data_IF_435863444219
#
_entry.id   IF_435863444219
#
_cell.length_a   1.000
_cell.length_b   1.000
_cell.length_c   1.000
_cell.angle_alpha   90.00
_cell.angle_beta   90.00
_cell.angle_gamma   90.00
#
_symmetry.space_group_name_H-M   'P 1'
#
loop_
_entity.id
_entity.type
_entity.pdbx_description
1 polymer ?
#
# COMPACT_ATOMS: atom_id res chain seq x y z
N UNK A 1 6.01 5.03 19.33
CA UNK A 1 5.47 6.32 19.01
C UNK A 1 4.15 6.59 19.00
N UNK A 2 3.56 7.37 19.99
CA UNK A 2 2.34 7.60 20.21
C UNK A 2 1.70 8.66 18.60
N UNK A 3 0.83 8.51 18.11
CA UNK A 3 -0.22 8.98 17.49
C UNK A 3 -1.39 9.83 18.32
N UNK A 4 -1.39 10.97 18.14
CA UNK A 4 -2.54 11.62 18.90
C UNK A 4 -3.73 11.78 17.54
N UNK A 5 -4.63 10.58 17.63
CA UNK A 5 -6.17 11.23 17.01
C UNK A 5 -7.19 11.89 17.66
N UNK A 6 -7.80 12.77 16.66
CA UNK A 6 -8.97 13.70 17.17
C UNK A 6 -9.83 13.15 18.13
N UNK A 7 -10.01 11.88 18.30
CA UNK A 7 -10.91 11.17 19.11
C UNK A 7 -10.44 11.55 20.19
N UNK A 8 -8.84 11.67 20.66
CA UNK A 8 -8.67 11.42 22.24
C UNK A 8 -7.95 10.11 22.51
N UNK A 9 -7.97 9.55 21.61
CA UNK A 9 -6.94 8.34 21.19
C UNK A 9 -5.75 8.22 21.55
N UNK A 10 -5.24 7.60 22.02
CA UNK A 10 -3.31 7.13 21.66
C UNK A 10 -3.29 5.86 21.16
N UNK A 11 -2.55 6.19 20.14
CA UNK A 11 -2.11 4.85 19.18
C UNK A 11 -0.14 4.43 19.44
N UNK A 12 -0.27 3.69 20.03
CA UNK A 12 1.21 3.28 20.24
C UNK A 12 1.64 2.38 19.13
N UNK A 13 3.04 2.34 18.40
CA UNK A 13 3.67 1.51 17.39
C UNK A 13 4.59 1.08 18.30
N UNK A 14 4.68 -0.34 18.34
CA UNK A 14 6.07 -1.13 18.94
C UNK A 14 6.60 -1.32 17.93
N UNK A 15 8.06 -1.53 18.17
CA UNK A 15 9.22 -1.47 17.13
C UNK A 15 10.30 -2.27 17.53
N UNK A 16 10.83 -3.41 16.85
CA UNK A 16 12.15 -3.93 17.33
C UNK A 16 13.68 -3.63 16.54
N UNK A 17 13.33 -2.07 16.32
CA UNK A 17 14.51 -1.91 15.55
C UNK A 17 15.52 -0.78 16.04
N UNK A 18 16.60 -1.06 15.92
CA UNK A 18 17.56 -0.79 16.96
C UNK A 18 17.13 0.48 17.61
N UNK A 19 17.75 1.06 18.98
CA UNK A 19 17.23 1.90 19.93
C UNK A 19 17.97 3.71 19.18
N UNK A 20 18.93 3.61 18.15
CA UNK A 20 19.02 4.60 17.49
C UNK A 20 18.77 4.95 16.27
N UNK A 21 17.59 4.04 16.06
CA UNK A 21 16.74 4.30 14.75
C UNK A 21 16.10 5.99 14.63
N UNK A 22 16.92 6.61 13.83
CA UNK A 22 16.18 7.70 13.32
C UNK A 22 14.73 7.75 13.75
N UNK A 23 13.76 8.92 13.69
CA UNK A 23 12.40 9.12 13.56
C UNK A 23 12.05 8.86 12.51
N UNK A 24 12.91 9.77 11.40
CA UNK A 24 12.50 9.11 10.02
C UNK A 24 12.59 7.93 9.38
N UNK A 25 12.98 7.12 10.06
CA UNK A 25 13.17 5.72 9.86
C UNK A 25 12.29 5.19 10.06
N UNK A 26 11.73 5.10 11.32
CA UNK A 26 10.58 4.46 11.98
C UNK A 26 9.25 4.81 11.16
N UNK A 27 9.03 6.04 11.04
CA UNK A 27 7.77 6.71 10.05
C UNK A 27 7.93 6.22 8.94
N UNK A 28 8.70 6.34 8.22
CA UNK A 28 9.12 5.53 6.69
C UNK A 28 8.68 4.00 6.50
N UNK A 29 9.04 3.17 7.64
CA UNK A 29 8.84 1.81 8.17
C UNK A 29 7.26 1.89 8.07
N UNK A 30 6.92 2.27 9.09
CA UNK A 30 5.46 2.54 9.39
C UNK A 30 4.53 2.71 8.27
N UNK A 31 4.71 3.85 7.00
CA UNK A 31 4.10 4.48 6.24
C UNK A 31 4.36 3.34 4.90
N UNK A 32 5.41 2.19 5.08
CA UNK A 32 5.98 1.28 4.20
C UNK A 32 4.60 0.26 4.26
N UNK A 33 4.54 0.33 5.38
CA UNK A 33 3.17 -0.88 6.04
C UNK A 33 1.78 -0.45 5.40
N UNK A 34 1.35 0.62 5.66
CA UNK A 34 0.28 1.43 5.46
C UNK A 34 0.04 1.14 3.71
N UNK A 35 1.38 1.24 2.89
CA UNK A 35 1.10 1.24 2.05
C UNK A 35 1.11 0.35 1.23
N UNK A 36 1.58 -0.89 1.54
CA UNK A 36 0.83 -2.21 1.58
C UNK A 36 -0.39 -2.68 2.02
N UNK A 37 -0.84 -2.09 3.02
CA UNK A 37 -2.81 -2.74 3.27
C UNK A 37 -3.39 -1.66 1.90
N UNK A 38 -2.84 -0.32 1.59
CA UNK A 38 -3.97 0.13 1.12
C UNK A 38 -3.93 -0.49 -0.39
N UNK A 39 -2.36 -1.22 -1.28
CA UNK A 39 -2.08 -1.84 -2.16
C UNK A 39 -3.35 -2.76 -2.12
N UNK A 40 -3.06 -3.94 -1.12
CA UNK A 40 -3.86 -4.97 -0.87
C UNK A 40 -5.43 -4.59 -1.12
N UNK A 41 -5.70 -3.27 -0.49
CA UNK A 41 -7.25 -3.20 -0.87
C UNK A 41 -7.84 -2.50 -2.32
N UNK A 42 -7.03 -1.82 -3.20
CA UNK A 42 -7.13 -1.36 -4.13
C UNK A 42 -7.13 -2.57 -4.91
N UNK A 43 -6.19 -3.77 -4.44
CA UNK A 43 -6.18 -4.90 -5.71
C UNK A 43 -7.53 -5.81 -5.20
N UNK A 44 -8.11 -5.96 -4.23
CA UNK A 44 -9.56 -6.54 -3.85
C UNK A 44 -10.61 -5.76 -4.28
N UNK A 45 -10.82 -4.84 -3.90
CA UNK A 45 -11.99 -3.99 -3.84
C UNK A 45 -12.05 -3.16 -5.78
N UNK A 46 -10.71 -2.46 -6.15
CA UNK A 46 -11.05 -1.82 -7.53
C UNK A 46 -10.17 -2.67 -8.50
N UNK A 47 -9.42 -3.54 -8.25
CA UNK A 47 -8.73 -4.37 -9.77
C UNK A 47 -9.35 -5.75 -9.48
N UNK A 48 -10.65 -6.21 -8.68
CA UNK A 48 -11.33 -7.16 -9.09
C UNK A 48 -10.65 -8.89 -8.47
N UNK A 49 -9.72 -8.55 -7.79
CA UNK A 49 -9.07 -9.34 -6.72
C UNK A 49 -9.75 -10.51 -6.03
N UNK A 50 -11.05 -10.17 -5.16
CA UNK A 50 -12.21 -9.76 -4.43
C UNK A 50 -12.97 -10.89 -5.44
N UNK A 51 -13.16 -10.65 -6.57
CA UNK A 51 -14.53 -11.22 -7.22
C UNK A 51 -14.11 -12.21 -8.06
N UNK A 52 -13.06 -12.93 -7.94
CA UNK A 52 -12.58 -13.98 -8.12
C UNK A 52 -14.06 -15.58 -7.46
N UNK A 53 -14.35 -16.03 -8.38
CA UNK A 53 -15.54 -17.15 -8.31
C UNK A 53 -15.38 -18.96 -8.48
N UNK A 54 -13.86 -18.94 -9.24
CA UNK A 54 -13.67 -20.17 -9.84
C UNK A 54 -12.99 -20.84 -8.61
N UNK A 55 -13.00 -22.41 -8.31
CA UNK A 55 -12.63 -23.04 -7.96
C UNK A 55 -10.60 -24.39 -8.65
N UNK A 56 -10.48 -23.09 -9.46
CA UNK A 56 -9.25 -23.72 -9.86
C UNK A 56 -7.86 -23.05 -9.27
N UNK A 57 -6.98 -23.73 -8.62
CA UNK A 57 -6.16 -22.87 -8.16
C UNK A 57 -4.81 -22.19 -9.30
N UNK A 58 -4.74 -22.11 -10.32
CA UNK A 58 -4.62 -22.09 -11.83
C UNK A 58 -5.26 -21.07 -11.94
N UNK A 59 -6.68 -20.92 -12.00
CA UNK A 59 -7.10 -19.79 -12.35
C UNK A 59 -7.35 -18.54 -11.27
N UNK A 60 -6.97 -19.05 -9.84
CA UNK A 60 -6.68 -18.07 -9.00
C UNK A 60 -6.00 -16.97 -9.30
N UNK A 61 -4.60 -18.13 -9.59
CA UNK A 61 -2.99 -17.37 -9.77
C UNK A 61 -3.31 -16.60 -11.20
N UNK A 62 -3.57 -17.12 -12.06
CA UNK A 62 -4.00 -16.07 -13.26
C UNK A 62 -4.70 -14.92 -12.88
N UNK A 63 -5.49 -14.86 -12.48
CA UNK A 63 -6.80 -14.09 -12.11
C UNK A 63 -5.90 -12.50 -11.08
N UNK A 64 -5.38 -13.21 -10.18
CA UNK A 64 -4.33 -12.30 -9.03
C UNK A 64 -2.87 -12.32 -10.48
N UNK A 65 -2.53 -12.56 -10.82
CA UNK A 65 -1.41 -12.24 -11.64
C UNK A 65 -1.82 -10.86 -12.63
N UNK A 66 -3.20 -10.90 -13.21
CA UNK A 66 -3.94 -10.15 -13.69
C UNK A 66 -3.74 -8.67 -13.81
N UNK A 67 -4.68 -9.19 -11.92
CA UNK A 67 -5.15 -7.96 -10.89
C UNK A 67 -3.54 -7.71 -10.61
N UNK A 68 -3.07 -7.71 -10.86
CA UNK A 68 -1.45 -6.91 -10.08
C UNK A 68 -0.48 -6.56 -11.39
N UNK A 69 -0.96 -7.26 -12.76
CA UNK A 69 -1.05 -6.16 -14.04
C UNK A 69 -1.30 -4.73 -14.08
N UNK A 70 -2.47 -4.75 -14.12
CA UNK A 70 -3.68 -3.60 -13.91
C UNK A 70 -2.68 -2.77 -12.70
N UNK A 71 -2.85 -2.90 -11.35
CA UNK A 71 -2.51 -2.24 -10.40
C UNK A 71 -1.04 -1.48 -10.87
N UNK A 72 0.33 -2.55 -11.53
CA UNK A 72 1.25 -2.34 -11.94
C UNK A 72 1.37 -0.82 -12.98
N UNK A 73 -0.04 -1.44 -13.65
CA UNK A 73 0.60 -0.46 -15.06
C UNK A 73 -1.03 1.32 -14.63
N UNK A 74 -1.53 0.88 -13.08
CA UNK A 74 -1.97 2.31 -12.98
C UNK A 74 -1.21 3.09 -11.95
N UNK A 75 -0.04 2.12 -11.40
CA UNK A 75 1.22 2.70 -10.32
C UNK A 75 1.87 3.52 -11.50
N UNK A 76 2.35 2.93 -12.52
CA UNK A 76 2.99 3.65 -13.67
C UNK A 76 2.72 5.06 -13.76
N UNK A 77 1.41 4.99 -14.09
CA UNK A 77 0.77 6.38 -14.90
C UNK A 77 0.28 7.47 -14.21
N UNK A 78 0.31 7.13 -12.39
CA UNK A 78 0.37 7.96 -11.29
C UNK A 78 1.57 8.68 -10.96
N UNK A 79 2.69 7.76 -11.03
CA UNK A 79 4.09 8.50 -11.22
C UNK A 79 4.43 9.55 -12.21
N UNK A 80 4.39 8.80 -13.61
CA UNK A 80 4.00 9.60 -14.82
C UNK A 80 3.31 10.84 -14.68
N UNK A 81 2.39 10.97 -13.82
CA UNK A 81 1.39 12.10 -13.72
C UNK A 81 2.16 13.26 -12.70
N UNK A 82 2.66 12.35 -11.62
CA UNK A 82 3.10 13.19 -10.27
C UNK A 82 4.63 13.55 -11.67
N UNK A 83 5.47 13.21 -11.84
CA UNK A 83 6.61 13.74 -12.72
C UNK A 83 6.10 14.70 -13.49
N UNK A 84 5.53 14.65 -13.84
CA UNK A 84 4.50 15.96 -15.04
C UNK A 84 4.56 17.44 -14.10
N UNK A 85 3.86 16.96 -13.09
CA UNK A 85 3.22 18.08 -12.34
C UNK A 85 4.22 18.73 -11.59
N UNK A 86 5.21 17.67 -11.16
CA UNK A 86 6.74 18.76 -10.34
C UNK A 86 7.71 19.27 -11.51
N UNK A 87 7.08 18.92 -12.61
CA UNK A 87 8.34 19.47 -13.67
C UNK A 87 7.65 21.10 -14.52
N UNK A 88 6.31 21.32 -14.02
CA UNK A 88 5.54 22.17 -14.51
C UNK A 88 5.73 23.73 -13.52
N UNK A 89 5.93 22.94 -11.96
CA UNK A 89 5.87 24.26 -11.55
C UNK A 89 7.35 24.44 -10.99
#
# INVERSE_FOLDING_TARGET
>A
MGEWRASGEREYHLSNLPPRTSLRALAGAIKARWVCEQAHQQLKQELGLGHFEGRSWTGLHRHALMACIAFAYLQHLRLAEHRRRTRSG
#
